data_IF_242333078635
#
_entry.id   IF_242333078635
#
_cell.length_a   1.000
_cell.length_b   1.000
_cell.length_c   1.000
_cell.angle_alpha   90.00
_cell.angle_beta   90.00
_cell.angle_gamma   90.00
#
_symmetry.space_group_name_H-M   'P 1'
#
loop_
_entity.id
_entity.type
_entity.pdbx_description
1 polymer ?
#
# COMPACT_ATOMS: atom_id res chain seq x y z
N UNK A 1 -42.86 -33.09 -54.53
CA UNK A 1 -42.70 -32.02 -53.14
C UNK A 1 -43.83 -30.99 -52.97
N UNK A 2 -44.35 -30.96 -51.67
CA UNK A 2 -45.53 -29.87 -51.39
C UNK A 2 -44.47 -28.59 -51.10
N UNK A 3 -45.00 -27.82 -51.41
CA UNK A 3 -44.26 -26.21 -50.95
C UNK A 3 -44.26 -25.72 -50.05
N UNK A 4 -44.40 -26.47 -48.64
CA UNK A 4 -43.79 -26.17 -47.28
C UNK A 4 -42.65 -27.20 -47.60
N UNK A 5 -42.10 -28.54 -48.11
CA UNK A 5 -41.06 -29.13 -47.83
C UNK A 5 -40.08 -28.50 -48.73
N UNK A 6 -40.01 -27.66 -50.00
CA UNK A 6 -39.29 -26.67 -50.37
C UNK A 6 -38.44 -25.55 -49.62
N UNK A 7 -39.77 -24.77 -48.81
CA UNK A 7 -39.41 -23.87 -48.32
C UNK A 7 -38.47 -24.09 -46.86
N UNK A 8 -39.15 -25.66 -46.26
CA UNK A 8 -37.93 -26.24 -44.90
C UNK A 8 -36.45 -26.51 -45.50
N UNK A 9 -36.76 -27.52 -47.12
CA UNK A 9 -35.54 -27.86 -47.37
C UNK A 9 -33.81 -26.01 -48.00
N UNK A 10 -34.76 -25.15 -47.95
CA UNK A 10 -34.25 -23.38 -48.30
C UNK A 10 -33.62 -23.67 -46.97
N UNK A 11 -34.68 -23.27 -45.87
CA UNK A 11 -34.10 -22.66 -44.95
C UNK A 11 -32.85 -23.67 -43.91
N UNK A 12 -32.92 -25.09 -43.69
CA UNK A 12 -32.00 -25.90 -43.70
C UNK A 12 -30.53 -25.52 -44.49
N UNK A 13 -30.49 -25.91 -45.77
CA UNK A 13 -29.45 -25.29 -46.83
C UNK A 13 -28.86 -24.10 -46.56
N UNK A 14 -29.81 -22.98 -46.19
CA UNK A 14 -29.15 -21.48 -45.49
C UNK A 14 -28.62 -21.92 -43.89
N UNK A 15 -28.88 -22.26 -43.17
CA UNK A 15 -28.48 -23.25 -42.33
C UNK A 15 -27.07 -23.55 -42.12
N UNK A 16 -26.90 -24.60 -43.18
CA UNK A 16 -25.97 -25.12 -43.52
C UNK A 16 -25.10 -24.06 -43.90
N UNK A 17 -25.53 -23.57 -44.58
CA UNK A 17 -24.62 -22.60 -45.23
C UNK A 17 -23.41 -21.51 -44.38
N UNK A 18 -24.55 -21.19 -43.25
CA UNK A 18 -24.30 -20.28 -42.47
C UNK A 18 -23.02 -20.73 -41.50
N UNK A 19 -23.30 -21.68 -41.10
CA UNK A 19 -22.80 -23.26 -40.11
C UNK A 19 -20.93 -23.24 -40.76
N UNK A 20 -21.19 -23.55 -42.05
CA UNK A 20 -20.10 -23.80 -42.70
C UNK A 20 -18.99 -22.38 -42.67
N UNK A 21 -19.88 -21.34 -43.12
CA UNK A 21 -19.31 -20.21 -43.11
C UNK A 21 -18.21 -19.23 -42.03
N UNK A 22 -19.45 -20.34 -40.98
CA UNK A 22 -18.74 -19.54 -39.39
C UNK A 22 -17.66 -20.10 -39.23
N UNK A 23 -17.01 -21.62 -39.32
CA UNK A 23 -16.45 -22.79 -39.32
C UNK A 23 -15.28 -22.46 -40.19
N UNK A 24 -15.34 -21.40 -41.35
CA UNK A 24 -14.40 -21.33 -42.05
C UNK A 24 -13.69 -20.24 -41.96
N UNK A 25 -14.56 -19.34 -41.01
CA UNK A 25 -13.55 -17.69 -40.70
C UNK A 25 -13.30 -18.30 -39.38
N UNK A 26 -13.80 -19.43 -38.22
CA UNK A 26 -12.88 -19.15 -37.28
C UNK A 26 -12.04 -20.38 -37.16
N UNK A 27 -11.61 -21.16 -38.54
CA UNK A 27 -10.24 -21.28 -38.83
C UNK A 27 -9.70 -21.35 -39.82
N UNK A 28 -10.18 -19.92 -39.88
CA UNK A 28 -8.95 -18.85 -41.07
C UNK A 28 -7.99 -18.17 -40.33
N UNK A 29 -6.32 -18.97 -40.39
CA UNK A 29 -5.23 -18.83 -39.86
C UNK A 29 -5.27 -16.92 -40.00
N UNK A 30 -5.02 -16.23 -39.24
CA UNK A 30 -4.57 -14.76 -38.94
C UNK A 30 -2.98 -15.18 -40.17
N UNK A 31 -2.91 -13.57 -40.34
CA UNK A 31 -1.76 -13.15 -41.35
C UNK A 31 -0.69 -13.13 -40.08
N UNK A 32 0.55 -14.06 -40.11
CA UNK A 32 1.39 -13.13 -39.09
C UNK A 32 2.21 -11.83 -40.05
N UNK A 33 2.00 -11.05 -39.16
CA UNK A 33 2.98 -9.99 -39.27
C UNK A 33 4.32 -9.93 -39.02
N UNK A 34 4.85 -10.45 -40.60
CA UNK A 34 6.72 -10.58 -40.29
C UNK A 34 7.25 -8.81 -40.29
N UNK A 35 7.63 -9.05 -38.95
CA UNK A 35 8.57 -7.62 -38.33
C UNK A 35 10.44 -8.40 -38.64
N UNK A 36 11.05 -8.00 -39.94
CA UNK A 36 12.29 -8.43 -39.90
C UNK A 36 13.37 -7.98 -38.91
N UNK A 37 13.46 -9.30 -38.96
CA UNK A 37 15.28 -8.89 -38.17
C UNK A 37 16.46 -8.05 -38.86
N UNK A 38 17.01 -7.38 -38.33
CA UNK A 38 18.19 -7.07 -38.46
C UNK A 38 19.41 -7.32 -37.42
N UNK A 39 20.12 -8.44 -38.20
CA UNK A 39 21.26 -8.70 -37.28
C UNK A 39 22.59 -8.35 -37.33
N UNK A 40 22.58 -7.58 -35.68
CA UNK A 40 23.92 -7.90 -35.60
C UNK A 40 24.45 -8.69 -33.93
N UNK A 41 25.28 -9.35 -34.64
CA UNK A 41 25.90 -10.29 -33.61
C UNK A 41 27.01 -9.82 -32.86
N UNK A 42 27.26 -9.76 -31.28
CA UNK A 42 28.58 -10.16 -31.03
C UNK A 42 28.17 -10.85 -29.23
N UNK A 43 28.85 -11.93 -29.71
CA UNK A 43 28.30 -13.19 -29.13
C UNK A 43 29.77 -12.39 -27.37
N UNK A 44 29.32 -12.82 -26.48
CA UNK A 44 30.12 -13.11 -24.92
C UNK A 44 29.48 -14.06 -24.41
N UNK A 45 30.19 -15.39 -24.21
CA UNK A 45 29.60 -16.27 -23.19
C UNK A 45 30.37 -16.04 -21.70
N UNK A 46 29.45 -15.90 -21.30
CA UNK A 46 29.50 -16.35 -19.68
C UNK A 46 28.57 -16.76 -18.64
N UNK A 47 28.27 -17.64 -17.49
CA UNK A 47 27.74 -18.36 -16.70
C UNK A 47 27.15 -18.36 -16.08
N UNK A 48 25.98 -17.63 -15.50
CA UNK A 48 25.66 -17.36 -14.35
C UNK A 48 24.01 -17.76 -13.97
N UNK A 49 24.19 -18.93 -12.81
CA UNK A 49 22.94 -19.32 -12.62
C UNK A 49 21.38 -18.92 -12.83
N UNK A 50 20.70 -20.25 -12.82
CA UNK A 50 19.03 -20.21 -13.40
C UNK A 50 18.63 -19.16 -12.24
N UNK A 51 18.35 -17.93 -12.82
CA UNK A 51 17.27 -17.11 -12.35
C UNK A 51 15.85 -18.42 -12.35
N UNK A 52 14.49 -18.13 -11.78
CA UNK A 52 13.50 -19.03 -12.58
C UNK A 52 12.83 -17.89 -12.92
N UNK A 53 12.89 -17.63 -14.05
CA UNK A 53 11.71 -16.42 -14.63
C UNK A 53 10.44 -17.26 -14.41
N UNK A 54 9.40 -16.72 -13.37
CA UNK A 54 8.18 -16.94 -13.49
C UNK A 54 7.75 -16.25 -14.72
N UNK A 55 7.81 -17.13 -15.98
CA UNK A 55 7.20 -16.75 -17.12
C UNK A 55 5.59 -17.82 -17.15
N UNK A 56 5.02 -17.10 -16.14
CA UNK A 56 3.34 -18.05 -16.00
C UNK A 56 2.66 -17.72 -17.55
N UNK A 57 2.49 -18.71 -18.10
CA UNK A 57 1.45 -18.97 -19.29
C UNK A 57 0.45 -17.52 -19.14
N UNK A 58 0.26 -17.01 -20.21
CA UNK A 58 -0.52 -16.06 -20.45
C UNK A 58 -1.77 -17.08 -20.87
N UNK A 59 -3.04 -16.87 -19.79
CA UNK A 59 -4.86 -17.08 -20.20
C UNK A 59 -5.07 -15.91 -20.29
N UNK A 60 -4.87 -15.12 -21.01
CA UNK A 60 -6.08 -13.96 -21.25
C UNK A 60 -7.18 -13.92 -21.02
N UNK A 61 -7.89 -13.10 -19.83
CA UNK A 61 -9.15 -13.41 -19.76
C UNK A 61 -9.47 -11.82 -19.07
N UNK A 62 -9.90 -10.44 -20.07
CA UNK A 62 -10.14 -9.45 -20.22
C UNK A 62 -10.31 -8.93 -18.65
N UNK A 63 -9.20 -8.54 -18.07
CA UNK A 63 -8.55 -7.98 -16.73
C UNK A 63 -7.65 -7.11 -17.11
N UNK A 64 -7.35 -6.59 -18.61
CA UNK A 64 -6.29 -5.56 -18.61
C UNK A 64 -6.70 -4.23 -18.56
N UNK A 65 -8.30 -4.28 -17.49
CA UNK A 65 -8.42 -2.48 -17.09
C UNK A 65 -8.53 -2.28 -16.20
N UNK A 66 -7.74 -3.20 -14.88
CA UNK A 66 -7.30 -3.23 -13.71
C UNK A 66 -5.66 -2.80 -13.28
N UNK A 67 -5.71 -1.99 -12.95
CA UNK A 67 -4.13 -1.40 -11.51
C UNK A 67 -3.57 -2.52 -11.41
N UNK A 68 -1.95 -3.17 -12.23
CA UNK A 68 -0.91 -3.70 -11.50
C UNK A 68 -0.23 -3.46 -10.81
N UNK A 69 -0.53 -3.97 -9.27
CA UNK A 69 0.61 -3.35 -8.59
C UNK A 69 2.39 -3.74 -9.37
N UNK A 70 3.30 -3.22 -8.59
CA UNK A 70 4.70 -3.93 -9.71
C UNK A 70 4.82 -5.11 -8.98
N UNK A 71 5.32 -6.15 -9.23
CA UNK A 71 6.05 -7.52 -9.10
C UNK A 71 6.99 -6.72 -7.75
N UNK A 72 6.71 -6.66 -6.79
CA UNK A 72 7.94 -6.89 -5.35
C UNK A 72 7.86 -8.29 -4.59
N UNK A 73 8.92 -8.81 -4.14
CA UNK A 73 9.00 -9.88 -3.30
C UNK A 73 8.20 -9.59 -2.31
N UNK A 74 7.59 -8.76 -1.62
CA UNK A 74 6.72 -8.14 -0.83
C UNK A 74 5.19 -9.06 -1.20
N UNK A 75 4.42 -9.36 -2.54
CA UNK A 75 3.59 -9.40 -3.13
C UNK A 75 2.94 -11.27 -2.92
N UNK A 76 4.46 -11.44 -2.28
CA UNK A 76 3.97 -13.11 -2.52
C UNK A 76 2.41 -13.07 -1.31
N UNK A 77 1.89 -14.33 -1.24
CA UNK A 77 0.67 -14.29 -1.06
C UNK A 77 0.91 -14.72 0.37
N UNK A 78 0.02 -14.62 1.54
CA UNK A 78 0.50 -14.76 3.30
C UNK A 78 0.43 -16.38 3.23
N UNK A 79 1.68 -16.56 3.61
CA UNK A 79 1.79 -17.66 3.75
C UNK A 79 2.29 -18.19 5.28
N UNK A 80 1.96 -19.58 6.18
CA UNK A 80 2.35 -19.99 7.12
C UNK A 80 3.69 -19.90 7.32
N UNK A 81 4.60 -19.57 8.36
CA UNK A 81 5.85 -19.90 8.57
C UNK A 81 6.45 -19.93 9.99
N UNK A 82 6.16 -21.30 10.27
CA UNK A 82 6.17 -21.94 11.53
C UNK A 82 7.22 -21.42 12.28
N UNK A 83 8.15 -21.32 11.37
CA UNK A 83 9.87 -21.63 11.56
C UNK A 83 10.13 -20.14 11.83
N UNK A 84 9.56 -19.18 11.54
CA UNK A 84 9.99 -17.80 11.83
C UNK A 84 9.96 -17.56 13.57
N UNK A 85 11.08 -16.82 13.22
CA UNK A 85 11.55 -16.70 15.04
C UNK A 85 10.86 -15.45 15.43
N UNK A 86 9.98 -15.37 16.57
CA UNK A 86 9.55 -14.34 17.03
C UNK A 86 10.67 -13.54 17.03
N UNK A 87 10.53 -11.81 17.31
CA UNK A 87 10.97 -11.20 17.44
C UNK A 87 11.50 -10.64 16.11
N UNK A 88 11.71 -11.44 15.16
CA UNK A 88 12.93 -11.13 13.56
C UNK A 88 11.70 -10.28 12.95
N UNK A 89 12.78 -9.78 11.83
CA UNK A 89 12.21 -8.66 11.17
C UNK A 89 11.04 -9.15 9.80
N UNK A 90 11.18 -10.34 9.92
CA UNK A 90 10.17 -11.24 8.92
C UNK A 90 9.01 -11.40 9.98
N UNK A 91 9.02 -11.77 11.38
CA UNK A 91 8.03 -11.78 11.93
C UNK A 91 6.94 -10.46 12.46
N UNK A 92 7.74 -9.29 11.97
CA UNK A 92 7.21 -7.95 12.17
C UNK A 92 6.78 -7.62 11.18
N UNK A 93 7.69 -7.51 9.74
CA UNK A 93 7.02 -6.84 8.73
C UNK A 93 6.76 -7.84 7.72
N UNK A 94 7.19 -9.32 7.48
CA UNK A 94 6.48 -9.85 6.84
C UNK A 94 6.14 -10.73 6.48
N UNK A 95 5.65 -12.44 6.04
CA UNK A 95 4.86 -13.28 6.14
C UNK A 95 4.80 -14.21 7.72
N UNK A 96 5.22 -13.43 9.29
CA UNK A 96 5.48 -14.04 10.45
C UNK A 96 4.54 -14.87 11.09
N UNK A 97 3.11 -14.84 10.02
CA UNK A 97 2.39 -15.68 10.38
C UNK A 97 2.21 -17.16 10.89
N UNK A 98 2.88 -17.38 12.11
CA UNK A 98 2.86 -18.54 13.00
C UNK A 98 2.24 -19.47 13.29
N UNK A 99 0.26 -19.38 12.90
CA UNK A 99 -0.43 -19.90 12.95
C UNK A 99 -1.51 -19.67 11.96
N UNK A 100 -1.85 -21.23 10.94
CA UNK A 100 -3.27 -20.70 10.20
C UNK A 100 -4.51 -21.37 11.04
N UNK A 101 -5.69 -20.31 10.80
CA UNK A 101 -6.79 -20.91 11.15
C UNK A 101 -7.29 -21.12 9.76
N UNK A 102 -8.26 -22.10 9.63
CA UNK A 102 -9.17 -22.61 8.20
C UNK A 102 -10.76 -22.79 8.95
N UNK A 103 -11.64 -21.24 9.32
CA UNK A 103 -12.81 -21.45 10.16
C UNK A 103 -13.87 -21.91 9.19
N UNK A 104 -13.81 -21.95 7.82
CA UNK A 104 -14.51 -22.71 6.90
C UNK A 104 -13.69 -23.08 5.70
N UNK A 105 -13.57 -24.26 5.73
CA UNK A 105 -13.03 -25.05 4.45
C UNK A 105 -13.88 -25.20 3.26
N UNK A 106 -12.81 -25.13 1.93
CA UNK A 106 -14.15 -25.24 0.43
C UNK A 106 -14.12 -26.42 0.25
N UNK A 107 -15.07 -27.43 1.15
CA UNK A 107 -14.98 -29.31 0.80
C UNK A 107 -15.14 -29.23 -0.58
N UNK A 108 -14.48 -29.84 -1.21
CA UNK A 108 -14.20 -30.70 -2.70
C UNK A 108 -15.52 -31.77 -3.03
N UNK A 109 -16.65 -31.08 -2.64
CA UNK A 109 -17.76 -31.43 -3.17
C UNK A 109 -17.64 -31.65 -4.54
N UNK A 110 -17.66 -32.87 -5.15
CA UNK A 110 -16.90 -33.61 -6.65
C UNK A 110 -18.77 -32.92 -7.61
N UNK A 111 -19.42 -31.60 -7.32
CA UNK A 111 -20.17 -31.56 -8.35
C UNK A 111 -19.88 -29.83 -8.54
N UNK A 112 -18.86 -29.28 -9.53
CA UNK A 112 -18.97 -28.13 -10.45
C UNK A 112 -18.99 -26.62 -9.35
N UNK A 113 -19.25 -26.70 -8.24
CA UNK A 113 -19.70 -25.68 -7.31
C UNK A 113 -19.23 -25.31 -6.04
N UNK A 114 -17.71 -25.10 -5.79
CA UNK A 114 -17.51 -25.15 -4.51
C UNK A 114 -17.98 -24.07 -3.87
N UNK A 115 -18.34 -24.55 -2.39
CA UNK A 115 -18.96 -23.57 -1.54
C UNK A 115 -17.51 -22.21 -1.21
N UNK A 116 -18.09 -21.39 -0.63
CA UNK A 116 -17.58 -20.35 0.07
C UNK A 116 -16.71 -20.85 1.53
N UNK A 117 -15.31 -19.83 1.69
CA UNK A 117 -14.32 -20.15 2.73
C UNK A 117 -13.71 -19.23 3.67
N UNK A 118 -13.45 -19.63 4.47
CA UNK A 118 -12.45 -18.54 4.86
C UNK A 118 -11.63 -19.14 5.91
N UNK A 119 -10.57 -18.30 6.03
CA UNK A 119 -9.26 -18.20 6.81
C UNK A 119 -8.48 -17.61 7.64
N UNK A 120 -7.97 -17.29 9.01
CA UNK A 120 -6.97 -16.03 9.07
C UNK A 120 -5.63 -16.92 9.36
N UNK A 121 -4.74 -15.85 8.97
CA UNK A 121 -3.31 -15.98 9.32
C UNK A 121 -2.67 -15.39 10.59
N UNK A 122 -2.72 -16.34 11.34
CA UNK A 122 -2.36 -15.12 13.42
C UNK A 122 -1.25 -14.96 13.09
N UNK A 123 -0.71 -14.11 13.60
CA UNK A 123 1.17 -13.87 14.21
C UNK A 123 1.25 -13.33 15.41
N UNK A 124 1.73 -14.09 15.79
CA UNK A 124 2.00 -14.22 17.62
C UNK A 124 3.02 -12.79 18.15
N UNK A 125 3.87 -12.62 16.75
CA UNK A 125 4.43 -10.91 17.34
C UNK A 125 4.03 -10.04 17.03
N UNK A 126 2.90 -9.97 16.76
CA UNK A 126 2.08 -8.68 16.09
C UNK A 126 1.10 -8.94 16.90
N UNK A 127 0.45 -9.79 17.60
CA UNK A 127 -0.84 -10.23 18.24
C UNK A 127 -1.56 -9.83 17.65
N UNK A 128 -2.42 -10.12 16.36
CA UNK A 128 -3.26 -9.64 15.05
C UNK A 128 -2.96 -11.21 14.24
N UNK A 129 -4.11 -10.41 12.84
CA UNK A 129 -4.58 -11.71 12.71
C UNK A 129 -4.81 -10.87 10.70
N UNK A 130 -4.30 -11.50 9.92
CA UNK A 130 -4.98 -10.98 8.45
C UNK A 130 -6.04 -12.27 7.59
N UNK A 131 -7.24 -11.96 8.00
CA UNK A 131 -8.43 -12.92 6.98
C UNK A 131 -8.65 -12.34 5.53
N UNK A 132 -8.94 -14.10 5.16
CA UNK A 132 -9.26 -13.60 3.57
C UNK A 132 -10.23 -15.03 3.40
N UNK A 133 -11.55 -14.53 2.79
CA UNK A 133 -12.98 -15.24 2.47
C UNK A 133 -13.24 -15.14 0.98
N UNK A 134 -13.58 -16.56 0.80
CA UNK A 134 -14.35 -16.43 -0.73
C UNK A 134 -15.62 -16.52 -0.65
N UNK A 135 -16.42 -15.63 -1.82
CA UNK A 135 -17.73 -16.13 -1.72
C UNK A 135 -18.12 -15.27 -0.62
N UNK A 136 -17.92 -13.74 -0.26
CA UNK A 136 -18.37 -13.46 1.37
C UNK A 136 -19.45 -12.25 0.73
N UNK A 137 -20.76 -12.20 1.23
CA UNK A 137 -21.45 -11.71 1.38
C UNK A 137 -21.55 -10.26 2.36
N UNK A 138 -21.08 -9.38 1.94
CA UNK A 138 -21.30 -7.90 2.90
C UNK A 138 -22.53 -7.19 2.98
N UNK A 139 -23.26 -7.14 4.21
CA UNK A 139 -24.35 -6.20 4.29
C UNK A 139 -24.06 -5.34 4.97
N UNK A 140 -23.94 -3.70 3.95
CA UNK A 140 -23.99 -2.49 4.77
C UNK A 140 -25.00 -1.91 5.33
N UNK A 141 -26.26 -2.50 5.40
CA UNK A 141 -27.40 -1.82 6.69
C UNK A 141 -27.02 -2.31 8.25
N UNK A 142 -26.21 -3.73 8.55
CA UNK A 142 -25.51 -4.04 9.45
C UNK A 142 -24.62 -3.71 9.92
N UNK A 143 -23.67 -2.76 9.15
CA UNK A 143 -22.39 -2.15 9.79
C UNK A 143 -22.80 -0.79 10.33
N UNK A 144 -22.83 -0.49 11.50
CA UNK A 144 -22.62 0.88 12.06
C UNK A 144 -21.60 1.62 12.15
N UNK A 145 -21.62 2.61 11.34
CA UNK A 145 -20.25 3.44 11.36
C UNK A 145 -20.86 4.94 10.26
N UNK A 146 -20.44 5.77 10.40
CA UNK A 146 -20.23 7.52 9.15
C UNK A 146 -20.57 6.63 7.87
N UNK A 147 -20.90 7.58 7.34
CA UNK A 147 -21.27 6.88 5.79
C UNK A 147 -19.48 6.93 4.93
N UNK A 148 -18.60 7.66 5.17
CA UNK A 148 -17.35 7.96 4.92
C UNK A 148 -17.69 8.82 3.67
N UNK A 149 -16.53 9.76 3.65
CA UNK A 149 -16.45 10.65 1.92
C UNK A 149 -17.13 11.67 2.72
N UNK A 150 -17.61 11.98 3.28
CA UNK A 150 -18.09 13.38 3.36
C UNK A 150 -17.15 14.76 3.91
N UNK A 151 -17.51 15.68 3.65
CA UNK A 151 -16.50 16.74 3.40
C UNK A 151 -15.76 17.14 5.18
N UNK A 152 -14.71 17.58 5.13
CA UNK A 152 -14.74 17.30 6.46
C UNK A 152 -15.03 18.55 7.59
N UNK A 153 -15.26 19.63 6.57
CA UNK A 153 -16.16 21.18 7.34
C UNK A 153 -17.31 20.51 7.72
N UNK A 154 -18.43 19.41 7.03
CA UNK A 154 -19.63 19.05 7.16
C UNK A 154 -19.19 18.10 8.44
N UNK A 155 -18.60 17.51 9.07
CA UNK A 155 -18.24 16.77 9.85
C UNK A 155 -17.25 16.85 11.34
N UNK A 156 -16.95 18.34 11.24
CA UNK A 156 -16.28 18.74 12.48
C UNK A 156 -16.90 18.31 13.87
N UNK A 157 -16.18 18.21 14.75
CA UNK A 157 -16.73 17.80 16.17
C UNK A 157 -16.70 16.34 16.02
N UNK A 158 -17.17 15.40 15.25
CA UNK A 158 -16.95 13.96 15.07
C UNK A 158 -16.36 13.13 16.06
N UNK A 159 -16.90 12.45 16.95
CA UNK A 159 -15.93 11.29 17.29
C UNK A 159 -15.75 10.38 16.86
N UNK A 160 -14.07 9.81 17.04
CA UNK A 160 -13.31 8.14 16.43
C UNK A 160 -14.11 7.40 16.61
N UNK A 161 -15.30 7.20 17.13
CA UNK A 161 -16.08 6.43 17.58
C UNK A 161 -17.09 6.25 16.86
N UNK A 162 -17.93 6.97 15.94
CA UNK A 162 -18.36 7.40 15.29
C UNK A 162 -18.20 6.89 13.26
N UNK A 163 -16.92 7.28 13.20
CA UNK A 163 -16.08 6.22 12.28
C UNK A 163 -15.80 4.91 12.25
N UNK A 164 -15.59 4.38 13.60
CA UNK A 164 -15.55 3.28 13.63
C UNK A 164 -16.37 2.02 13.28
N UNK A 165 -16.28 1.04 12.62
CA UNK A 165 -17.72 0.11 12.50
C UNK A 165 -17.71 -0.97 13.37
N UNK A 166 -18.89 -1.08 13.94
CA UNK A 166 -20.02 -1.57 15.13
C UNK A 166 -20.59 -2.76 14.07
N UNK A 167 -19.92 -3.91 14.01
CA UNK A 167 -20.38 -4.79 13.22
C UNK A 167 -21.79 -5.82 13.99
N UNK A 168 -23.08 -5.79 13.08
CA UNK A 168 -24.11 -6.99 13.44
C UNK A 168 -23.87 -8.12 12.93
N UNK A 169 -24.38 -8.97 13.70
CA UNK A 169 -24.51 -10.29 13.16
C UNK A 169 -25.30 -10.58 11.89
N UNK A 170 -24.25 -10.95 10.75
CA UNK A 170 -24.76 -11.46 9.64
C UNK A 170 -24.37 -10.22 8.67
N UNK A 171 -23.56 -9.28 9.41
CA UNK A 171 -22.82 -7.91 8.48
C UNK A 171 -21.99 -8.90 7.35
N UNK A 172 -21.27 -10.05 7.66
CA UNK A 172 -20.63 -10.58 6.53
C UNK A 172 -21.25 -12.35 6.70
N UNK A 173 -21.58 -13.11 5.49
CA UNK A 173 -21.80 -14.60 5.60
C UNK A 173 -21.75 -15.16 4.39
N UNK A 174 -21.23 -16.56 4.28
CA UNK A 174 -20.60 -17.09 3.34
C UNK A 174 -21.59 -17.73 2.35
N UNK A 175 -21.32 -18.04 1.44
CA UNK A 175 -22.33 -18.67 0.51
C UNK A 175 -22.14 -19.93 0.67
N UNK A 176 -22.65 -20.92 1.43
CA UNK A 176 -23.41 -22.10 1.45
C UNK A 176 -22.92 -23.31 0.05
N UNK A 177 -22.43 -23.85 -0.07
CA UNK A 177 -21.76 -25.01 -1.14
C UNK A 177 -23.46 -25.84 -1.16
N UNK A 178 -23.89 -26.44 -1.90
CA UNK A 178 -25.24 -27.74 -1.90
C UNK A 178 -24.42 -28.47 -1.60
N UNK A 179 -24.52 -29.15 -0.67
CA UNK A 179 -23.92 -30.55 -0.75
C UNK A 179 -24.61 -31.03 0.76
N UNK A 180 -25.50 -31.74 1.06
CA UNK A 180 -25.94 -31.92 2.84
C UNK A 180 -25.23 -33.26 2.75
N UNK A 181 -24.31 -32.58 4.37
CA UNK A 181 -23.17 -33.55 4.55
C UNK A 181 -22.78 -32.52 6.00
N UNK A 182 -23.00 -33.63 6.88
CA UNK A 182 -23.04 -33.47 8.20
C UNK A 182 -21.77 -32.99 8.99
N UNK A 183 -21.64 -31.55 8.98
CA UNK A 183 -21.04 -30.79 10.12
C UNK A 183 -21.98 -29.93 10.72
N UNK A 184 -22.00 -30.18 11.32
CA UNK A 184 -23.50 -29.61 12.47
C UNK A 184 -22.97 -28.09 12.97
N UNK A 185 -23.07 -27.10 11.89
CA UNK A 185 -22.76 -25.88 11.94
C UNK A 185 -24.50 -25.67 11.83
N UNK A 186 -25.22 -25.41 13.36
CA UNK A 186 -26.84 -25.28 13.26
C UNK A 186 -27.09 -23.78 11.86
N UNK A 187 -28.02 -24.52 10.86
CA UNK A 187 -28.69 -23.26 10.52
C UNK A 187 -28.65 -21.77 10.73
N UNK A 188 -28.02 -21.14 10.25
CA UNK A 188 -28.53 -19.66 10.63
C UNK A 188 -27.75 -18.90 11.44
N UNK A 189 -26.59 -19.17 11.65
CA UNK A 189 -25.46 -18.68 12.74
C UNK A 189 -24.45 -17.53 11.47
N UNK A 190 -24.45 -16.25 11.88
CA UNK A 190 -22.69 -15.60 11.76
C UNK A 190 -21.78 -16.09 11.59
N UNK A 191 -21.01 -16.37 10.55
CA UNK A 191 -19.54 -16.72 10.41
C UNK A 191 -18.70 -16.33 11.88
N UNK A 192 -19.31 -15.43 12.24
CA UNK A 192 -18.29 -14.43 12.87
C UNK A 192 -19.00 -13.63 13.77
N UNK A 193 -19.25 -13.69 15.09
CA UNK A 193 -19.60 -13.45 16.07
C UNK A 193 -19.55 -11.46 16.20
N UNK A 194 -20.18 -10.54 16.77
CA UNK A 194 -19.79 -9.29 16.81
C UNK A 194 -18.50 -9.14 17.61
N UNK A 195 -18.19 -10.06 18.26
CA UNK A 195 -16.87 -9.90 19.11
C UNK A 195 -15.87 -10.41 18.20
N UNK A 196 -15.73 -11.31 17.42
CA UNK A 196 -15.04 -11.39 16.17
C UNK A 196 -14.81 -10.64 15.33
N UNK A 197 -15.85 -10.13 14.67
CA UNK A 197 -15.99 -9.07 13.84
C UNK A 197 -15.25 -7.62 13.92
N UNK A 198 -15.18 -6.96 15.31
CA UNK A 198 -14.97 -6.41 16.28
C UNK A 198 -13.64 -6.40 16.72
N UNK A 199 -13.14 -7.73 16.45
CA UNK A 199 -11.77 -7.75 16.97
C UNK A 199 -10.86 -8.09 15.70
N UNK A 200 -11.61 -8.36 14.70
CA UNK A 200 -10.51 -8.41 13.25
C UNK A 200 -10.94 -8.02 11.85
N UNK A 201 -12.04 -6.86 11.45
CA UNK A 201 -12.16 -7.03 10.44
C UNK A 201 -12.30 -4.89 10.69
N UNK A 202 -11.63 -4.24 9.89
CA UNK A 202 -11.84 -2.70 9.75
C UNK A 202 -12.06 -2.36 8.46
N UNK A 203 -13.21 -1.46 8.50
CA UNK A 203 -13.91 -0.57 7.79
C UNK A 203 -14.28 0.65 7.96
N UNK A 204 -12.71 1.71 7.65
CA UNK A 204 -12.77 3.13 7.98
C UNK A 204 -14.27 4.09 7.67
N UNK A 205 -15.19 4.60 8.39
CA UNK A 205 -15.82 5.12 7.75
C UNK A 205 -15.18 6.92 7.58
N UNK A 206 -14.30 7.02 7.54
CA UNK A 206 -13.24 8.49 7.76
C UNK A 206 -14.02 9.50 6.49
N UNK A 207 -13.90 11.12 6.76
CA UNK A 207 -14.28 11.90 6.29
C UNK A 207 -12.93 11.51 4.64
N UNK A 208 -13.34 12.63 3.92
CA UNK A 208 -12.77 12.75 2.43
C UNK A 208 -11.35 13.22 3.14
N UNK A 209 -10.21 13.39 2.54
CA UNK A 209 -8.83 13.64 2.93
C UNK A 209 -8.37 13.60 1.57
N UNK A 210 -7.01 14.24 1.74
CA UNK A 210 -5.97 14.58 0.98
C UNK A 210 -5.37 13.02 0.91
N UNK A 211 -5.69 11.95 1.39
CA UNK A 211 -5.54 10.85 1.44
C UNK A 211 -5.94 9.65 0.18
N UNK A 212 -6.96 10.18 0.17
CA UNK A 212 -8.07 10.09 -1.02
C UNK A 212 -6.71 9.43 -2.49
N UNK A 213 -6.35 10.35 -2.49
CA UNK A 213 -5.35 10.24 -3.82
C UNK A 213 -4.38 9.02 -3.71
N UNK A 214 -4.08 9.02 -2.70
CA UNK A 214 -2.83 7.85 -2.40
C UNK A 214 -3.75 6.60 -2.71
N UNK A 215 -5.23 6.40 -2.07
CA UNK A 215 -6.22 4.93 -2.16
C UNK A 215 -6.56 4.77 -3.35
N UNK A 216 -6.60 5.99 -4.19
CA UNK A 216 -7.20 5.65 -5.73
C UNK A 216 -5.72 5.66 -6.54
N UNK A 217 -4.88 5.96 -6.14
CA UNK A 217 -3.34 5.88 -7.01
C UNK A 217 -3.56 4.24 -6.96
N UNK A 218 -3.37 3.64 -5.43
CA UNK A 218 -2.93 2.26 -5.39
C UNK A 218 -3.94 1.40 -5.81
N UNK A 219 -5.08 1.50 -5.57
CA UNK A 219 -6.33 0.54 -6.06
C UNK A 219 -6.89 1.19 -6.70
N UNK A 220 -7.52 -0.08 -7.71
CA UNK A 220 -8.44 0.38 -9.00
C UNK A 220 -9.25 0.71 -9.20
N UNK A 221 -10.05 0.98 -7.60
CA UNK A 221 -11.38 1.43 -7.64
C UNK A 221 -11.37 1.42 -5.91
N UNK A 222 -12.08 2.36 -4.90
CA UNK A 222 -12.28 2.85 -3.84
C UNK A 222 -13.58 3.03 -3.56
N UNK A 223 -14.32 2.25 -2.47
CA UNK A 223 -15.72 2.74 -2.23
C UNK A 223 -15.94 2.80 -0.50
N UNK A 224 -16.69 3.63 0.00
CA UNK A 224 -17.04 3.54 0.88
C UNK A 224 -18.31 2.11 1.77
N UNK A 225 -17.99 1.58 2.54
CA UNK A 225 -19.13 0.43 2.22
C UNK A 225 -20.37 0.78 2.55
N UNK A 226 -20.85 1.68 3.42
CA UNK A 226 -21.73 2.37 3.26
C UNK A 226 -22.33 2.82 1.73
N UNK A 227 -21.58 3.38 1.29
CA UNK A 227 -22.13 3.62 -0.33
C UNK A 227 -22.87 2.66 -1.25
N UNK A 228 -22.75 1.41 -0.94
CA UNK A 228 -23.69 0.12 -1.14
C UNK A 228 -25.35 0.54 -0.79
N UNK A 229 -25.76 0.27 -2.04
CA UNK A 229 -27.36 -0.13 -1.54
C UNK A 229 -28.02 -1.09 -1.73
N UNK A 230 -27.59 -2.00 -0.95
CA UNK A 230 -27.52 -3.31 -0.17
C UNK A 230 -26.71 -4.25 -0.19
N UNK A 231 -27.01 -5.81 -0.29
CA UNK A 231 -25.83 -6.63 0.34
C UNK A 231 -24.68 -6.24 -1.08
N UNK A 232 -23.45 -6.91 -1.10
CA UNK A 232 -22.33 -7.07 -2.22
C UNK A 232 -22.08 -8.20 -1.97
N UNK A 233 -21.76 -8.94 -3.20
CA UNK A 233 -20.94 -10.29 -2.69
C UNK A 233 -19.46 -9.91 -3.34
N UNK A 234 -18.26 -10.26 -2.48
CA UNK A 234 -16.94 -10.64 -3.30
C UNK A 234 -16.63 -12.13 -3.68
N UNK A 235 -16.10 -12.25 -4.58
CA UNK A 235 -15.20 -13.23 -5.06
C UNK A 235 -14.32 -13.59 -4.28
N UNK A 236 -13.42 -12.61 -3.41
CA UNK A 236 -12.20 -12.83 -2.87
C UNK A 236 -12.31 -11.35 -2.02
N UNK A 237 -12.53 -11.76 -0.34
CA UNK A 237 -12.18 -10.61 0.44
C UNK A 237 -10.93 -10.85 1.12
N UNK A 238 -10.59 -9.61 1.45
CA UNK A 238 -9.06 -9.61 3.02
C UNK A 238 -9.31 -8.85 3.33
N UNK A 239 -9.70 -8.87 4.94
CA UNK A 239 -9.26 -8.12 5.96
C UNK A 239 -7.99 -7.80 6.38
N UNK A 240 -7.60 -6.66 6.76
CA UNK A 240 -6.52 -6.72 6.90
C UNK A 240 -6.44 -6.10 8.66
N UNK A 241 -5.15 -6.63 9.29
CA UNK A 241 -5.23 -6.29 10.87
C UNK A 241 -5.27 -4.95 11.25
N UNK A 242 -6.34 -4.96 12.71
CA UNK A 242 -6.58 -3.92 13.20
C UNK A 242 -5.89 -3.11 13.36
N UNK A 243 -6.05 -1.87 13.20
CA UNK A 243 -5.92 -0.77 14.73
C UNK A 243 -3.80 -0.51 14.82
N UNK A 244 -3.63 -0.30 16.06
CA UNK A 244 -2.25 -0.25 16.37
C UNK A 244 -1.30 -1.53 16.33
N UNK A 245 -1.86 -2.83 16.24
CA UNK A 245 -1.27 -3.68 16.23
C UNK A 245 -0.43 -4.40 15.01
N UNK A 246 0.24 -3.50 14.88
CA UNK A 246 1.08 -3.29 13.46
C UNK A 246 2.58 -2.98 13.97
N UNK A 247 3.77 -3.42 13.25
CA UNK A 247 5.37 -2.82 13.61
C UNK A 247 5.38 -1.61 13.91
N UNK A 248 4.61 -0.87 13.36
CA UNK A 248 4.87 0.77 13.44
C UNK A 248 4.49 1.24 14.52
N UNK A 249 3.13 0.40 15.57
CA UNK A 249 2.85 1.25 17.11
C UNK A 249 4.03 -0.03 17.78
N UNK A 250 3.92 -1.16 17.59
CA UNK A 250 4.46 -2.06 18.61
C UNK A 250 6.05 -1.82 18.85
N UNK A 251 6.64 -1.05 17.62
CA UNK A 251 8.08 -0.60 17.83
C UNK A 251 8.32 0.86 18.74
N UNK A 252 7.43 1.66 18.94
CA UNK A 252 6.71 2.19 20.34
C UNK A 252 6.83 1.49 21.63
N UNK A 253 6.50 0.25 21.91
CA UNK A 253 6.17 -0.19 23.23
C UNK A 253 7.78 -1.03 23.65
N UNK A 254 7.74 -1.41 22.32
CA UNK A 254 9.35 -2.65 22.56
C UNK A 254 10.08 -2.73 21.28
N UNK A 255 11.49 -2.83 21.64
CA UNK A 255 12.05 -2.68 21.01
C UNK A 255 12.39 -3.37 19.47
N UNK A 256 12.38 -3.01 18.40
CA UNK A 256 12.15 -3.37 17.32
C UNK A 256 13.90 -3.29 16.48
N UNK A 257 14.60 -4.49 16.47
CA UNK A 257 16.26 -4.66 16.08
C UNK A 257 15.83 -4.96 15.01
N UNK A 258 15.54 -4.37 13.83
CA UNK A 258 15.23 -4.22 12.42
C UNK A 258 16.40 -3.39 11.39
N UNK A 259 16.84 -3.24 10.62
CA UNK A 259 17.63 -2.51 9.65
C UNK A 259 17.12 -2.60 8.41
N UNK A 260 16.89 -1.36 7.57
CA UNK A 260 16.25 -1.25 6.51
C UNK A 260 17.37 -1.42 5.34
N UNK A 261 17.29 -2.21 4.40
CA UNK A 261 18.20 -2.59 3.54
C UNK A 261 16.98 -2.93 2.17
N UNK A 262 17.69 -3.22 1.19
CA UNK A 262 17.10 -3.44 -0.08
C UNK A 262 16.55 -4.61 -0.68
N UNK A 263 15.31 -5.04 -1.10
CA UNK A 263 15.18 -6.21 -1.42
C UNK A 263 16.52 -7.17 -2.35
N UNK A 264 17.41 -6.64 -3.08
CA UNK A 264 17.93 -7.31 -3.08
C UNK A 264 19.38 -7.65 -2.88
N UNK A 265 19.92 -6.84 -1.91
CA UNK A 265 20.94 -6.53 -0.67
C UNK A 265 20.19 -7.92 0.50
N UNK A 266 19.18 -8.32 0.39
CA UNK A 266 18.52 -9.33 1.43
C UNK A 266 18.59 -10.53 0.63
N UNK A 267 18.18 -10.61 -0.36
CA UNK A 267 18.37 -11.45 -1.60
C UNK A 267 19.39 -12.54 -1.67
N UNK A 268 20.24 -11.49 -2.04
CA UNK A 268 21.85 -12.30 -1.89
C UNK A 268 22.51 -12.49 -0.61
N UNK A 269 21.95 -11.82 0.26
CA UNK A 269 22.88 -12.48 1.85
C UNK A 269 21.60 -11.96 2.67
N UNK A 270 20.87 -13.19 3.17
CA UNK A 270 19.79 -13.24 3.69
C UNK A 270 20.07 -12.98 5.65
N UNK A 271 19.12 -11.88 6.12
CA UNK A 271 19.80 -11.52 7.70
C UNK A 271 18.45 -11.33 8.46
N UNK A 272 17.87 -11.82 9.31
CA UNK A 272 16.99 -11.74 10.11
C UNK A 272 17.02 -10.53 11.14
N UNK A 273 18.06 -9.72 10.68
CA UNK A 273 17.59 -8.11 11.40
C UNK A 273 18.16 -6.94 10.77
N UNK A 274 17.18 -7.50 8.96
CA UNK A 274 17.31 -6.83 8.04
C UNK A 274 15.35 -7.03 7.10
N UNK A 275 15.45 -5.71 7.06
CA UNK A 275 13.74 -6.02 6.16
C UNK A 275 13.83 -5.03 4.88
N UNK A 276 13.76 -5.50 4.08
CA UNK A 276 13.05 -5.00 2.82
C UNK A 276 11.73 -4.05 2.64
N UNK A 277 11.26 -4.67 3.50
CA UNK A 277 9.98 -4.30 3.60
C UNK A 277 9.25 -2.64 3.12
N UNK A 278 9.65 -1.86 4.58
CA UNK A 278 9.28 -0.54 4.06
C UNK A 278 9.91 -0.07 2.76
N UNK A 279 11.10 -0.12 2.47
CA UNK A 279 11.74 -0.05 1.28
C UNK A 279 10.61 -0.39 -0.37
N UNK A 280 10.35 -1.58 -0.40
CA UNK A 280 9.42 -2.04 -1.08
C UNK A 280 8.26 -1.18 -1.06
N UNK A 281 7.54 -1.12 0.19
CA UNK A 281 6.53 -0.28 0.49
C UNK A 281 6.30 0.93 -0.84
N UNK A 282 7.47 1.66 -0.34
CA UNK A 282 8.04 3.27 -0.56
C UNK A 282 7.61 3.25 -2.48
N UNK A 283 8.68 2.05 -3.23
CA UNK A 283 8.46 1.36 -4.34
C UNK A 283 7.42 1.33 -4.80
N UNK A 284 6.28 1.23 -4.27
CA UNK A 284 4.95 0.66 -4.21
C UNK A 284 4.13 2.28 -4.62
N UNK A 285 4.36 2.76 -3.96
CA UNK A 285 3.36 3.93 -3.50
C UNK A 285 4.20 4.92 -5.13
N UNK A 286 5.32 5.02 -4.99
CA UNK A 286 6.17 5.71 -6.29
C UNK A 286 5.41 5.20 -7.66
N UNK A 287 5.62 3.63 -7.70
CA UNK A 287 5.05 3.50 -9.02
C UNK A 287 3.83 3.62 -9.25
N UNK A 288 2.66 3.56 -8.56
CA UNK A 288 1.31 3.85 -8.29
C UNK A 288 1.00 5.06 -8.48
N UNK A 289 2.10 6.43 -8.46
CA UNK A 289 1.72 7.52 -9.21
C UNK A 289 2.58 7.73 -10.92
N UNK A 290 3.11 6.67 -10.76
CA UNK A 290 3.72 6.32 -12.32
C UNK A 290 5.49 6.92 -12.26
N UNK A 291 6.00 6.95 -11.12
CA UNK A 291 7.20 7.32 -11.05
C UNK A 291 7.92 5.98 -10.92
N UNK A 292 9.23 5.90 -11.89
CA UNK A 292 10.02 4.81 -11.75
C UNK A 292 10.84 4.60 -11.01
N UNK A 293 10.84 3.36 -10.41
CA UNK A 293 11.35 2.41 -8.99
C UNK A 293 12.63 1.74 -9.80
N UNK A 294 13.13 1.92 -11.24
CA UNK A 294 14.29 1.36 -12.14
C UNK A 294 15.58 1.62 -10.94
N UNK A 295 15.92 0.73 -10.20
CA UNK A 295 17.59 0.87 -10.17
C UNK A 295 18.95 1.21 -10.71
N UNK A 296 18.53 1.16 -11.55
CA UNK A 296 19.55 0.89 -13.07
C UNK A 296 20.05 2.00 -13.52
N UNK A 297 19.14 3.03 -13.07
CA UNK A 297 19.40 4.37 -14.04
C UNK A 297 20.80 5.19 -12.65
N UNK A 298 21.95 5.03 -13.11
CA UNK A 298 22.85 6.44 -12.42
C UNK A 298 21.78 7.81 -12.24
N UNK A 299 21.88 7.75 -10.73
CA UNK A 299 21.01 8.95 -10.36
C UNK A 299 22.16 9.89 -10.89
N UNK A 300 21.03 10.88 -11.90
CA UNK A 300 21.76 11.61 -12.28
C UNK A 300 22.49 12.64 -11.48
N UNK A 301 23.34 12.78 -11.30
CA UNK A 301 24.02 13.62 -11.03
C UNK A 301 23.47 15.12 -10.77
N UNK A 302 22.82 15.58 -10.51
CA UNK A 302 22.33 16.61 -9.90
C UNK A 302 23.54 17.43 -9.65
N UNK A 303 23.70 18.40 -10.18
CA UNK A 303 24.94 19.72 -9.93
C UNK A 303 24.77 19.82 -8.20
N UNK A 304 24.17 19.48 -7.27
CA UNK A 304 23.34 20.14 -6.59
C UNK A 304 22.18 19.37 -5.66
N UNK A 305 21.72 20.02 -4.68
CA UNK A 305 20.91 18.91 -3.67
C UNK A 305 19.64 19.66 -3.43
N UNK A 306 18.54 18.28 -3.40
CA UNK A 306 17.35 19.27 -3.47
C UNK A 306 17.11 18.94 -1.48
N UNK A 307 17.06 20.31 -0.81
CA UNK A 307 16.45 20.03 0.54
C UNK A 307 15.01 20.28 0.47
N UNK A 308 14.34 19.12 1.03
CA UNK A 308 13.11 19.28 1.38
C UNK A 308 12.17 19.66 2.84
N UNK A 309 12.13 21.05 2.98
CA UNK A 309 11.66 21.12 4.32
C UNK A 309 9.75 20.91 4.98
N UNK A 310 9.45 20.18 5.09
CA UNK A 310 8.09 19.90 5.33
C UNK A 310 7.25 20.40 6.27
N UNK A 311 6.81 21.04 6.17
CA UNK A 311 6.39 22.34 6.77
C UNK A 311 4.60 21.95 7.44
N UNK A 312 4.55 22.34 8.40
CA UNK A 312 2.75 22.21 8.95
C UNK A 312 2.15 23.82 9.14
N UNK A 313 1.50 24.11 7.68
CA UNK A 313 0.84 25.33 8.22
C UNK A 313 -0.83 24.76 8.49
N UNK A 314 -1.46 26.15 8.76
CA UNK A 314 -2.71 25.74 9.20
C UNK A 314 -3.76 24.92 8.37
N UNK A 315 -4.23 23.57 8.26
CA UNK A 315 -5.25 22.93 7.59
C UNK A 315 -5.81 22.31 8.61
N UNK A 316 -7.06 21.59 7.62
CA UNK A 316 -8.30 21.22 8.91
C UNK A 316 -7.80 19.90 8.67
N UNK A 317 -7.21 18.83 9.58
CA UNK A 317 -6.54 17.74 9.49
C UNK A 317 -7.94 16.82 9.73
N UNK A 318 -8.73 16.60 10.60
CA UNK A 318 -9.21 15.67 11.39
C UNK A 318 -10.94 16.21 11.29
N UNK A 319 -11.84 15.58 11.64
CA UNK A 319 -12.89 15.94 11.74
C UNK A 319 -13.19 16.22 13.97
N UNK A 320 -11.80 15.49 14.20
CA UNK A 320 -12.22 15.79 15.70
C UNK A 320 -11.66 16.82 16.21
N UNK A 321 -10.41 17.82 14.95
CA UNK A 321 -10.35 19.02 15.73
C UNK A 321 -11.74 20.23 15.38
N UNK A 322 -11.57 21.24 16.13
CA UNK A 322 -11.42 22.62 16.09
C UNK A 322 -11.48 23.40 15.24
N UNK A 323 -10.70 22.90 14.04
CA UNK A 323 -10.20 23.40 12.54
C UNK A 323 -8.84 24.15 12.95
N UNK A 324 -8.21 24.27 14.17
CA UNK A 324 -7.13 25.08 13.87
C UNK A 324 -6.06 23.50 14.44
N UNK A 325 -5.21 23.17 13.48
CA UNK A 325 -3.85 22.33 14.00
C UNK A 325 -3.07 22.73 14.74
N UNK A 326 -2.61 21.88 15.97
CA UNK A 326 -1.76 22.15 16.47
C UNK A 326 -0.49 22.58 15.62
N UNK A 327 0.16 23.70 15.99
CA UNK A 327 1.75 24.03 15.56
C UNK A 327 2.68 23.47 16.48
N UNK A 328 3.58 22.66 15.48
CA UNK A 328 4.63 22.02 16.01
C UNK A 328 5.71 22.70 16.66
N UNK A 329 6.08 24.01 15.96
CA UNK A 329 7.20 24.93 15.70
C UNK A 329 6.46 26.45 15.92
N UNK A 330 6.91 27.05 16.80
CA UNK A 330 6.31 28.54 17.20
C UNK A 330 6.52 29.53 15.80
N UNK A 331 8.13 28.92 15.05
CA UNK A 331 8.91 29.92 14.63
C UNK A 331 9.05 29.40 12.89
N UNK A 332 8.52 28.27 12.83
CA UNK A 332 8.46 27.17 11.55
C UNK A 332 9.09 28.21 9.86
N UNK A 333 8.50 29.33 9.92
CA UNK A 333 8.63 30.30 8.98
C UNK A 333 9.34 30.90 8.72
N UNK A 334 10.12 31.30 10.19
CA UNK A 334 11.41 32.56 10.04
C UNK A 334 12.79 30.94 10.38
N UNK A 335 12.33 29.97 10.69
CA UNK A 335 13.22 28.90 9.88
C UNK A 335 13.45 28.80 8.89
N UNK A 336 12.34 28.51 8.13
CA UNK A 336 12.32 28.35 6.74
C UNK A 336 12.65 29.71 6.03
N UNK A 337 12.99 31.05 6.35
CA UNK A 337 13.59 32.13 5.49
C UNK A 337 14.65 31.92 5.81
N UNK A 338 15.25 31.79 6.97
CA UNK A 338 16.74 31.67 7.04
C UNK A 338 17.74 30.65 6.24
N UNK A 339 17.08 28.93 6.00
CA UNK A 339 17.60 28.52 5.53
C UNK A 339 17.44 28.78 3.71
N UNK A 340 16.44 29.12 3.68
CA UNK A 340 16.50 29.83 2.43
C UNK A 340 17.60 31.12 1.67
N UNK A 341 17.58 31.91 2.71
CA UNK A 341 18.53 32.95 2.35
C UNK A 341 19.97 32.14 2.56
N UNK A 342 20.50 31.32 3.55
CA UNK A 342 21.71 30.68 3.69
C UNK A 342 21.92 29.40 2.27
N UNK A 343 20.59 28.97 2.15
CA UNK A 343 21.19 28.21 0.65
C UNK A 343 21.44 29.11 -1.02
N UNK A 344 20.99 30.11 -0.95
CA UNK A 344 20.85 31.15 -1.78
C UNK A 344 22.20 31.58 -2.09
N UNK A 345 23.11 31.67 -0.86
CA UNK A 345 24.28 32.48 -0.45
C UNK A 345 25.58 30.52 -0.02
N UNK A 346 25.10 29.89 -0.54
CA UNK A 346 25.71 28.18 -0.42
C UNK A 346 25.98 27.89 -1.37
N UNK A 347 27.97 28.34 -1.41
CA UNK A 347 28.81 28.39 -2.81
C UNK A 347 29.74 27.30 -3.26
N UNK A 348 29.82 26.08 -1.93
CA UNK A 348 30.20 24.99 -2.62
C UNK A 348 29.55 24.53 -3.62
N UNK A 349 28.65 24.06 -3.15
CA UNK A 349 27.14 23.06 -3.89
C UNK A 349 25.81 23.47 -3.98
N UNK A 350 25.05 23.85 -5.15
CA UNK A 350 24.03 24.27 -5.09
C UNK A 350 22.77 23.51 -4.36
N UNK A 351 21.90 24.57 -3.97
CA UNK A 351 21.39 24.18 -2.67
C UNK A 351 19.97 24.47 -3.26
N UNK A 352 19.12 23.52 -3.78
CA UNK A 352 17.62 23.82 -4.00
C UNK A 352 16.58 23.20 -2.74
N UNK A 353 16.41 24.77 -2.18
CA UNK A 353 15.56 24.64 -0.69
C UNK A 353 14.00 24.29 -1.62
N UNK A 354 13.20 23.48 -1.21
CA UNK A 354 11.46 23.00 -1.92
C UNK A 354 11.16 23.44 -0.10
N UNK A 355 9.73 24.46 -0.61
CA UNK A 355 8.92 24.13 0.30
C UNK A 355 7.67 23.61 0.12
N UNK A 356 8.25 22.43 1.57
CA UNK A 356 6.96 21.14 1.65
C UNK A 356 5.75 21.66 2.46
N UNK A 357 4.79 22.16 1.49
CA UNK A 357 3.54 22.70 2.36
C UNK A 357 2.32 21.03 1.78
N UNK A 358 2.28 20.16 2.42
CA UNK A 358 1.54 19.03 1.67
C UNK A 358 0.23 19.37 2.32
N UNK A 359 -0.39 19.90 2.78
CA UNK A 359 -1.70 20.14 2.66
C UNK A 359 -2.20 20.74 2.15
N UNK A 360 -1.36 21.87 0.96
CA UNK A 360 -1.63 22.38 -0.22
C UNK A 360 -0.89 21.67 -1.57
N UNK A 361 -0.54 20.70 -1.59
CA UNK A 361 -0.30 20.28 -2.43
C UNK A 361 -1.00 18.39 -2.90
N UNK A 362 -1.03 18.17 -4.28
CA UNK A 362 -1.68 17.50 -4.42
C UNK A 362 -0.48 16.06 -4.10
N UNK A 363 -1.10 14.67 -3.83
CA UNK A 363 -0.86 13.27 -3.36
C UNK A 363 0.86 13.35 -4.33
N UNK A 364 0.44 13.02 -5.49
CA UNK A 364 1.41 13.38 -6.72
C UNK A 364 2.19 13.91 -6.41
N UNK A 365 2.54 15.25 -6.44
CA UNK A 365 3.68 16.27 -5.84
C UNK A 365 3.95 15.75 -4.56
N UNK A 366 3.92 15.38 -3.91
CA UNK A 366 4.29 15.22 -2.47
C UNK A 366 5.36 13.90 -2.18
N UNK A 367 4.55 12.95 -3.28
CA UNK A 367 5.24 11.93 -3.25
C UNK A 367 6.95 12.59 -4.08
N UNK A 368 6.78 12.99 -5.19
CA UNK A 368 7.89 13.52 -5.71
C UNK A 368 8.54 14.33 -5.31
N UNK A 369 8.49 15.32 -4.43
CA UNK A 369 8.95 16.14 -3.57
C UNK A 369 10.21 15.47 -2.58
N UNK A 370 9.65 13.69 -2.00
CA UNK A 370 10.10 13.42 -0.87
C UNK A 370 10.84 12.36 -1.90
N UNK A 371 10.76 12.11 -3.29
CA UNK A 371 11.55 11.13 -3.67
C UNK A 371 12.70 11.74 -4.73
N UNK A 372 12.85 13.06 -4.72
CA UNK A 372 13.56 13.93 -5.31
C UNK A 372 14.87 14.40 -4.38
N UNK A 373 14.58 14.64 -2.88
CA UNK A 373 15.14 15.11 -1.87
C UNK A 373 16.43 13.87 -1.73
N UNK A 374 17.77 15.13 -1.19
CA UNK A 374 18.42 14.16 -1.06
C UNK A 374 18.70 14.74 0.81
N UNK A 375 17.76 15.60 1.70
CA UNK A 375 17.71 16.13 2.52
C UNK A 375 16.15 16.53 2.61
N UNK A 376 15.96 15.57 3.58
CA UNK A 376 14.24 15.68 4.00
C UNK A 376 14.34 16.38 5.74
N UNK A 377 14.02 18.02 5.91
CA UNK A 377 13.84 18.65 7.19
C UNK A 377 12.40 18.17 7.34
N UNK A 378 12.18 18.20 8.38
CA UNK A 378 10.73 18.27 8.90
C UNK A 378 10.72 18.45 10.39
N UNK A 379 9.59 19.84 11.56
CA UNK A 379 9.26 19.76 12.31
C UNK A 379 8.78 18.12 12.81
N UNK A 380 8.76 17.70 13.79
CA UNK A 380 7.56 16.76 14.41
C UNK A 380 6.22 16.72 14.76
N UNK A 381 5.95 15.79 13.38
CA UNK A 381 4.50 15.62 13.06
C UNK A 381 3.98 16.54 11.90
N UNK A 382 4.98 17.28 11.23
CA UNK A 382 4.62 17.80 10.18
C UNK A 382 4.24 17.25 8.42
N UNK A 383 4.33 15.71 8.80
CA UNK A 383 4.12 14.89 7.70
C UNK A 383 5.35 14.13 7.04
N UNK A 384 5.95 13.67 7.99
CA UNK A 384 7.48 12.88 8.20
C UNK A 384 7.14 11.34 7.54
N UNK A 385 6.13 10.93 7.97
CA UNK A 385 5.33 9.61 7.67
C UNK A 385 6.03 9.28 5.80
N UNK A 386 5.89 10.52 5.31
CA UNK A 386 5.93 10.51 3.59
C UNK A 386 7.37 9.80 3.18
N UNK A 387 8.48 9.48 4.36
CA UNK A 387 9.73 9.27 4.09
C UNK A 387 9.61 7.72 3.56
N UNK A 388 8.66 6.85 4.09
CA UNK A 388 8.76 5.75 3.61
C UNK A 388 8.62 5.91 1.58
N UNK A 389 8.41 6.55 0.81
CA UNK A 389 8.50 7.26 -0.27
C UNK A 389 10.10 7.73 -0.75
N UNK A 390 11.27 7.78 0.40
CA UNK A 390 12.04 8.57 -0.07
C UNK A 390 13.17 7.32 -0.32
N UNK A 391 14.10 8.18 -1.76
CA UNK A 391 15.02 6.91 -2.32
C UNK A 391 16.23 6.44 -1.29
N UNK A 392 17.02 6.07 -1.50
CA UNK A 392 18.41 5.35 -0.50
C UNK A 392 19.10 6.41 -0.60
N UNK A 393 19.72 6.56 0.64
CA UNK A 393 20.63 7.71 0.82
C UNK A 393 20.31 8.60 1.18
N UNK A 394 18.95 9.26 1.21
CA UNK A 394 18.07 10.09 1.74
C UNK A 394 18.67 10.35 3.00
N UNK A 395 18.87 11.93 3.78
CA UNK A 395 19.23 12.14 4.88
C UNK A 395 17.92 12.61 5.58
N UNK A 396 17.50 12.45 6.66
CA UNK A 396 16.51 12.68 7.39
C UNK A 396 16.51 13.64 8.28
N UNK A 397 16.50 15.08 8.80
CA UNK A 397 16.50 16.37 9.86
C UNK A 397 15.11 16.28 10.42
N UNK A 398 15.14 15.63 11.60
CA UNK A 398 13.79 16.31 12.49
C UNK A 398 14.20 17.08 13.41
N UNK A 399 13.01 17.81 13.40
CA UNK A 399 12.90 18.57 14.40
C UNK A 399 11.98 18.51 15.78
N UNK A 400 11.98 17.97 16.80
CA UNK A 400 11.38 17.69 18.10
C UNK A 400 11.21 18.57 19.30
N UNK A 401 9.81 19.45 19.00
CA UNK A 401 9.65 19.74 20.39
C UNK A 401 9.93 19.38 21.17
N UNK A 402 10.45 19.34 22.74
CA UNK A 402 9.80 19.29 24.05
C UNK A 402 8.48 18.30 24.35
N UNK A 403 7.43 18.87 23.70
CA UNK A 403 5.77 18.58 23.87
C UNK A 403 5.29 17.29 22.90
N UNK A 404 6.11 16.75 21.77
CA UNK A 404 5.76 15.70 21.61
C UNK A 404 6.96 14.80 20.84
N UNK A 405 7.82 14.39 21.87
CA UNK A 405 9.17 13.76 21.96
C UNK A 405 8.09 11.81 21.68
N UNK A 406 8.43 11.39 20.45
CA UNK A 406 7.76 10.24 20.27
C UNK A 406 8.47 9.38 18.97
N UNK A 407 9.43 8.09 18.82
CA UNK A 407 10.33 8.05 18.14
C UNK A 407 9.86 7.55 16.46
N UNK A 408 8.63 7.46 16.32
CA UNK A 408 8.18 7.17 14.98
C UNK A 408 8.75 7.39 13.53
N UNK A 409 9.37 8.68 13.93
CA UNK A 409 10.30 8.97 12.43
C UNK A 409 11.57 8.56 12.17
N UNK A 410 12.50 8.43 13.68
CA UNK A 410 13.99 7.33 13.86
C UNK A 410 13.70 6.19 13.68
N UNK A 411 12.33 5.74 13.60
CA UNK A 411 12.24 4.27 13.63
C UNK A 411 11.78 4.04 12.28
N UNK A 412 11.34 4.86 11.38
CA UNK A 412 10.68 4.74 10.26
C UNK A 412 11.80 4.81 9.06
N UNK A 413 13.05 5.58 9.88
CA UNK A 413 13.88 5.89 9.01
C UNK A 413 14.85 4.73 9.47
N UNK A 414 15.15 4.17 10.76
CA UNK A 414 15.61 3.22 11.05
C UNK A 414 15.46 1.78 10.01
N UNK A 415 13.99 1.63 9.94
CA UNK A 415 13.25 0.32 9.17
C UNK A 415 13.15 0.42 7.69
N UNK A 416 13.78 2.03 7.20
CA UNK A 416 13.62 2.42 5.82
C UNK A 416 15.01 2.24 5.41
N UNK A 417 16.30 2.62 5.96
CA UNK A 417 17.77 1.96 6.10
C UNK A 417 18.16 3.89 5.79
N UNK A 418 17.50 4.97 6.31
CA UNK A 418 18.10 6.47 5.65
C UNK A 418 18.67 6.53 7.08
N UNK A 419 19.57 7.86 7.02
CA UNK A 419 19.78 8.40 7.99
C UNK A 419 19.52 9.24 8.58
N UNK A 420 19.72 8.94 10.12
CA UNK A 420 18.65 10.32 10.79
C UNK A 420 19.13 11.18 11.96
N UNK A 421 18.89 12.66 11.57
CA UNK A 421 19.62 13.52 12.82
C UNK A 421 18.11 14.03 13.51
N UNK A 422 18.43 14.42 14.50
CA UNK A 422 17.27 14.86 15.38
C UNK A 422 18.01 15.99 16.39
N UNK A 423 17.13 16.93 16.30
CA UNK A 423 17.19 18.38 16.72
C UNK A 423 16.38 18.60 18.06
N UNK A 424 16.54 18.47 19.34
CA UNK A 424 16.14 17.77 20.43
C UNK A 424 16.12 19.44 20.95
N UNK A 425 14.81 20.45 20.90
CA UNK A 425 14.08 21.28 21.39
C UNK A 425 14.04 21.17 22.92
N UNK A 426 14.16 22.69 24.02
CA UNK A 426 13.66 22.58 24.79
C UNK A 426 12.08 22.96 25.23
N UNK A 427 11.64 24.08 23.83
CA UNK A 427 10.30 23.89 23.61
C UNK A 427 9.69 24.00 22.68
N UNK A 428 9.25 24.59 21.55
CA UNK A 428 8.50 24.48 20.31
C UNK A 428 9.16 25.47 19.46
N UNK A 429 10.16 26.58 20.06
CA UNK A 429 10.51 27.07 19.21
C UNK A 429 12.13 26.80 18.42
N UNK A 430 13.12 26.70 17.13
CA UNK A 430 14.29 26.29 17.24
C UNK A 430 15.13 27.63 16.70
N UNK A 431 16.41 27.39 17.16
CA UNK A 431 16.79 27.93 16.84
C UNK A 431 17.48 28.12 15.38
N UNK A 432 17.53 29.07 14.09
CA UNK A 432 18.08 28.53 12.85
C UNK A 432 19.12 29.03 12.41
N UNK A 433 20.16 29.42 13.39
CA UNK A 433 21.94 28.87 13.20
C UNK A 433 22.21 27.74 13.58
N UNK A 434 21.32 27.09 14.21
CA UNK A 434 21.88 25.41 14.61
C UNK A 434 20.79 24.66 13.61
N UNK A 435 20.27 25.05 12.94
CA UNK A 435 19.22 24.54 12.15
C UNK A 435 20.11 24.29 11.03
N UNK A 436 20.60 25.49 10.46
CA UNK A 436 21.77 25.77 9.04
C UNK A 436 22.68 24.87 9.77
N UNK A 437 23.24 24.86 10.74
CA UNK A 437 24.86 24.38 10.96
C UNK A 437 24.29 22.74 10.99
N UNK A 438 23.34 22.14 11.83
CA UNK A 438 22.87 20.64 11.84
C UNK A 438 22.75 20.51 9.73
N UNK A 439 22.50 20.86 8.99
CA UNK A 439 22.21 21.08 7.50
C UNK A 439 23.19 20.75 6.88
N UNK A 440 24.31 21.99 7.37
CA UNK A 440 25.55 22.40 6.55
C UNK A 440 26.59 21.30 6.93
N UNK A 441 26.46 20.53 7.98
CA UNK A 441 26.84 19.10 8.73
C UNK A 441 26.64 18.20 7.79
N UNK A 442 25.32 17.90 7.36
CA UNK A 442 24.87 16.64 6.77
C UNK A 442 25.36 17.00 5.00
N UNK A 443 25.41 18.08 4.54
CA UNK A 443 25.65 18.62 3.04
C UNK A 443 27.55 18.07 3.26
N UNK A 444 28.06 18.47 3.97
CA UNK A 444 29.26 18.16 4.56
C UNK A 444 29.74 16.69 3.42
N UNK A 445 28.47 15.61 4.68
CA UNK A 445 28.75 13.97 4.20
C UNK A 445 28.02 13.84 2.76
N UNK A 446 27.88 14.56 2.14
CA UNK A 446 27.39 14.45 0.89
C UNK A 446 27.87 14.96 -0.29
N UNK A 447 28.84 15.50 0.12
CA UNK A 447 30.07 15.97 -0.99
C UNK A 447 29.88 17.59 -1.26
N UNK A 448 29.37 18.17 0.12
CA UNK A 448 29.31 19.94 0.12
C UNK A 448 29.77 20.23 0.99
#
# INVERSE_FOLDING_TARGET
MTGRSYNLLKVVVALFAINTLSLFLYFRPTPKRTLEASSSQIRHDDPTGVIPQLTERRRDGNFDSLKRWPILPSYLPWSQNPSARPHSCEAFFGNGFTRRLDLLSAVDGGGGRGGGWFRCFHSETLESSVCEGGQLRMSPERIRMAVGGERLEDVLGRSEEEEMPVFEDGAFQISEGGGGGELVFRRGKSLVSDEFLDNYVDQDGHCTSPMEEMWQALFSSVAYAKSFHGSVCFRRAVMSPLGYENAMFKGLSQPINCQGTSAQDLWRNPDDHKTARLSEFGEMIRSAFGFSVNRHHPEKAVSGHNVLFVRRENYLAHPRHSGKPESRLSNEQEVFDSLKSWASNHIKCKVNLVNGLFAHMLMKDQVQAIQDASVIIGAHGAGLTHIVSATPKTVILEIISSQYRRPHFALISKWKGLEYHAINLVGSHADPPVVINELSSILKSLGC
#
